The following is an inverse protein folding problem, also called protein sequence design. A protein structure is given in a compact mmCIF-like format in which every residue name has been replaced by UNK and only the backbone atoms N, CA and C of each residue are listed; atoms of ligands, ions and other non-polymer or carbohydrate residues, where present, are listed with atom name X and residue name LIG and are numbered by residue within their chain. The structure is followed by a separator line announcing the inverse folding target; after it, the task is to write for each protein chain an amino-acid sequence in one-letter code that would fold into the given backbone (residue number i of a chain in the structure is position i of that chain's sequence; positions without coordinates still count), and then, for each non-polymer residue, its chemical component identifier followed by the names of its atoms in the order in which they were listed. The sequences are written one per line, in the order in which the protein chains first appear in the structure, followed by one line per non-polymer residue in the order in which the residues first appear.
data_IF_836508757163
#
_entry.id   IF_836508757163
#
_cell.length_a   1.000
_cell.length_b   1.000
_cell.length_c   1.000
_cell.angle_alpha   90.00
_cell.angle_beta   90.00
_cell.angle_gamma   90.00
#
_symmetry.space_group_name_H-M   'P 1'
#
loop_
_entity.id
_entity.type
_entity.pdbx_description
1 polymer ?
#
# COMPACT_ATOMS: atom_id res chain seq x y z
N UNK A 1 54.57 1.86 31.89
CA UNK A 1 53.93 0.44 31.12
C UNK A 1 52.77 -0.52 31.57
N UNK A 2 51.61 -0.24 31.77
CA UNK A 2 50.58 -0.53 32.34
C UNK A 2 49.44 -0.39 31.47
N UNK A 3 48.24 -1.18 31.26
CA UNK A 3 47.12 -1.25 30.58
C UNK A 3 46.39 -0.64 29.48
N UNK A 4 46.94 -1.17 28.38
CA UNK A 4 45.59 -1.37 27.30
C UNK A 4 44.73 -2.69 27.10
N UNK A 5 44.01 -3.18 27.75
CA UNK A 5 43.27 -4.19 27.33
C UNK A 5 41.73 -3.77 27.98
N UNK A 6 40.93 -3.31 27.13
CA UNK A 6 39.38 -3.85 27.27
C UNK A 6 38.76 -2.88 26.03
N UNK A 7 38.30 -3.17 24.87
CA UNK A 7 37.61 -2.01 24.29
C UNK A 7 37.55 -3.76 22.58
N UNK A 8 36.66 -4.57 22.95
CA UNK A 8 36.40 -5.85 21.60
C UNK A 8 35.35 -6.23 22.10
N UNK A 9 34.26 -5.17 22.19
CA UNK A 9 32.86 -5.52 22.55
C UNK A 9 31.66 -5.06 21.72
N UNK A 10 32.38 -4.11 20.42
CA UNK A 10 31.66 -3.08 19.81
C UNK A 10 31.17 -3.88 18.57
N UNK A 11 31.76 -4.41 18.09
CA UNK A 11 32.00 -4.70 16.06
C UNK A 11 30.76 -6.56 16.26
N UNK A 12 29.77 -5.71 16.50
CA UNK A 12 28.14 -6.27 16.13
C UNK A 12 27.87 -5.92 15.75
N UNK A 13 27.99 -5.61 14.25
CA UNK A 13 27.47 -4.82 13.34
C UNK A 13 25.67 -5.04 13.20
N UNK A 14 24.65 -4.85 14.16
CA UNK A 14 23.51 -4.79 13.92
C UNK A 14 22.83 -4.74 12.16
N UNK A 15 22.67 -6.63 12.25
CA UNK A 15 22.88 -7.01 10.53
C UNK A 15 21.36 -6.35 10.07
N UNK A 16 20.58 -5.16 10.03
CA UNK A 16 19.31 -4.68 9.51
C UNK A 16 19.00 -6.20 8.49
N UNK A 17 18.00 -6.81 8.92
CA UNK A 17 16.98 -7.80 8.17
C UNK A 17 16.75 -7.26 7.20
N UNK A 18 17.07 -7.06 5.60
CA UNK A 18 16.57 -6.55 4.97
C UNK A 18 15.35 -7.21 4.62
N UNK A 19 14.17 -6.52 4.05
CA UNK A 19 12.63 -7.22 4.40
C UNK A 19 12.74 -8.66 2.87
N UNK A 20 12.89 -9.95 3.41
CA UNK A 20 12.70 -10.91 3.12
C UNK A 20 11.55 -11.11 1.68
N UNK A 21 10.72 -10.37 1.46
CA UNK A 21 10.12 -10.62 0.88
C UNK A 21 9.89 -9.91 -0.48
N UNK A 22 9.27 -9.93 -1.41
CA UNK A 22 9.22 -9.62 -3.20
C UNK A 22 7.53 -9.55 -3.24
N UNK A 23 7.72 -7.89 -3.49
CA UNK A 23 6.65 -8.07 -4.20
C UNK A 23 6.52 -8.58 -5.67
N UNK A 24 4.92 -8.82 -6.33
CA UNK A 24 4.92 -9.45 -7.75
C UNK A 24 6.19 -8.20 -8.43
N UNK A 25 6.05 -8.80 -9.69
CA UNK A 25 6.78 -8.01 -11.17
C UNK A 25 5.18 -6.88 -11.45
N UNK A 26 3.99 -7.90 -11.65
CA UNK A 26 2.77 -7.35 -11.94
C UNK A 26 1.32 -7.36 -11.23
N UNK A 27 0.83 -6.87 -11.55
CA UNK A 27 -0.70 -7.06 -10.35
C UNK A 27 -1.48 -7.82 -11.55
N UNK A 28 -1.20 -7.29 -12.51
CA UNK A 28 -2.18 -8.47 -13.62
C UNK A 28 -3.03 -9.40 -13.22
N UNK A 29 -4.07 -9.55 -13.06
CA UNK A 29 -4.77 -11.20 -12.59
C UNK A 29 -5.00 -11.25 -11.07
N UNK A 30 -4.39 -10.57 -10.69
CA UNK A 30 -4.30 -10.85 -8.93
C UNK A 30 -5.64 -9.89 -8.17
N UNK A 31 -5.67 -10.35 -7.26
CA UNK A 31 -6.42 -9.66 -6.16
C UNK A 31 -5.75 -9.33 -4.88
N UNK A 32 -5.58 -7.31 -4.55
CA UNK A 32 -5.77 -7.30 -3.42
C UNK A 32 -6.77 -6.94 -2.39
N UNK A 33 -6.57 -7.23 -1.43
CA UNK A 33 -7.55 -6.52 -0.41
C UNK A 33 -6.96 -5.46 0.97
N UNK A 34 -7.26 -4.76 0.83
CA UNK A 34 -6.90 -3.43 1.83
C UNK A 34 -8.09 -3.29 3.00
N UNK A 35 -7.46 -3.36 4.02
CA UNK A 35 -7.93 -3.01 4.88
C UNK A 35 -7.46 -1.47 5.59
N UNK A 36 -7.99 -0.37 5.58
CA UNK A 36 -7.98 1.40 6.25
C UNK A 36 -7.11 0.96 7.98
N UNK A 37 -6.15 1.24 8.20
CA UNK A 37 -6.24 1.97 9.32
C UNK A 37 -7.52 2.46 10.20
N UNK A 38 -7.44 2.48 11.72
CA UNK A 38 -8.79 2.74 11.90
C UNK A 38 -8.10 4.81 12.13
N UNK A 39 -7.02 4.72 12.70
CA UNK A 39 -6.80 6.50 12.85
C UNK A 39 -5.42 6.61 12.16
N UNK A 40 -5.54 7.74 11.06
CA UNK A 40 -4.39 8.58 10.28
C UNK A 40 -5.29 9.94 10.58
N UNK A 41 -6.20 10.11 10.10
CA UNK A 41 -6.47 11.60 10.55
C UNK A 41 -8.03 11.41 10.68
N UNK A 42 -8.83 12.26 11.53
CA UNK A 42 -9.79 12.52 11.90
C UNK A 42 -11.15 12.00 11.15
N UNK A 43 -10.53 12.63 10.66
CA UNK A 43 -11.66 12.98 9.05
C UNK A 43 -11.21 12.06 7.32
N UNK A 44 -10.74 10.50 8.05
CA UNK A 44 -11.03 9.77 7.03
C UNK A 44 -12.07 9.22 6.50
N UNK A 45 -12.52 9.34 5.37
CA UNK A 45 -13.87 8.73 4.87
C UNK A 45 -13.40 6.97 4.54
N UNK A 46 -11.98 6.92 4.75
CA UNK A 46 -11.76 5.47 4.66
C UNK A 46 -11.45 4.81 5.87
N UNK A 47 -11.98 4.98 7.11
CA UNK A 47 -11.35 4.41 8.19
C UNK A 47 -12.24 3.01 8.73
N UNK A 48 -11.10 1.90 8.64
CA UNK A 48 -11.92 0.98 9.46
C UNK A 48 -12.32 -0.10 7.59
N UNK A 49 -12.27 0.98 6.58
CA UNK A 49 -12.84 0.15 5.55
C UNK A 49 -12.42 -0.81 4.55
N UNK A 50 -12.81 -2.02 4.30
CA UNK A 50 -12.25 -2.73 3.68
C UNK A 50 -12.53 -2.97 2.13
N UNK A 51 -11.25 -2.93 1.39
CA UNK A 51 -11.84 -2.94 -0.27
C UNK A 51 -11.65 -4.09 -0.86
N UNK A 52 -11.82 -4.48 -1.82
CA UNK A 52 -11.12 -6.35 -2.25
C UNK A 52 -11.07 -4.82 -3.99
N UNK A 53 -9.55 -5.20 -4.67
CA UNK A 53 -9.17 -4.80 -5.49
C UNK A 53 -8.67 -6.14 -6.54
N UNK A 54 -9.59 -5.95 -8.11
CA UNK A 54 -9.06 -7.17 -8.55
C UNK A 54 -8.17 -6.16 -10.12
N UNK A 55 -7.77 -6.43 -10.51
CA UNK A 55 -6.82 -5.88 -11.55
C UNK A 55 -7.08 -6.96 -12.88
N UNK A 56 -7.02 -5.71 -13.86
CA UNK A 56 -7.02 -6.71 -15.27
C UNK A 56 -6.36 -5.98 -16.20
N UNK A 57 -4.83 -6.12 -17.20
CA UNK A 57 -4.39 -5.49 -18.08
C UNK A 57 -3.82 -4.24 -17.06
N UNK A 58 -4.42 -3.00 -17.61
CA UNK A 58 -4.66 -1.46 -17.05
C UNK A 58 -5.81 -1.28 -16.18
N UNK A 59 -6.65 -2.06 -16.13
CA UNK A 59 -8.10 -1.54 -15.41
C UNK A 59 -8.05 -2.17 -14.32
N UNK A 60 -8.50 -1.51 -13.30
CA UNK A 60 -8.99 -2.34 -11.72
C UNK A 60 -10.89 -2.50 -11.63
N UNK A 61 -10.87 -3.18 -10.61
CA UNK A 61 -12.14 -2.82 -10.06
C UNK A 61 -12.42 -2.95 -8.46
N UNK A 62 -12.52 -2.31 -8.09
CA UNK A 62 -13.17 -2.11 -6.58
C UNK A 62 -13.95 -2.53 -5.65
N UNK A 63 -14.05 -3.36 -5.39
CA UNK A 63 -15.68 -3.73 -3.95
C UNK A 63 -15.21 -3.45 -2.87
N UNK A 64 -16.37 -2.60 -2.58
CA UNK A 64 -16.66 -2.08 -1.01
C UNK A 64 -17.66 -3.64 -0.17
N UNK A 65 -16.15 -3.82 0.38
CA UNK A 65 -16.26 -5.45 1.24
C UNK A 65 -18.02 -4.71 2.29
N UNK A 66 -19.08 -5.43 2.27
CA UNK A 66 -19.74 -5.38 2.97
C UNK A 66 -21.13 -4.41 2.11
N UNK A 67 -20.81 -4.14 1.48
CA UNK A 67 -22.31 -3.04 0.65
C UNK A 67 -21.90 -3.56 -1.14
N UNK A 68 -22.74 -2.93 -1.42
CA UNK A 68 -23.04 -3.33 -3.17
C UNK A 68 -22.48 -2.66 -4.02
N UNK A 69 -21.47 -1.61 -3.48
CA UNK A 69 -20.23 -0.21 -4.15
C UNK A 69 -19.38 -0.97 -4.62
N UNK A 70 -19.45 -0.38 -6.22
CA UNK A 70 -18.63 -1.54 -7.46
C UNK A 70 -18.04 -0.05 -7.61
N UNK A 71 -16.49 0.22 -7.98
CA UNK A 71 -16.19 1.24 -9.03
C UNK A 71 -14.95 0.84 -9.45
N UNK A 72 -15.25 1.68 -11.03
CA UNK A 72 -13.60 1.10 -11.71
C UNK A 72 -12.64 2.18 -11.77
N UNK A 73 -11.07 1.74 -12.25
CA UNK A 73 -10.66 3.07 -12.72
C UNK A 73 -9.23 2.11 -13.79
N UNK A 74 -8.75 2.65 -14.18
CA UNK A 74 -7.61 2.32 -14.52
C UNK A 74 -6.12 2.40 -13.36
N UNK A 75 -4.84 1.84 -13.48
CA UNK A 75 -3.89 1.59 -12.39
C UNK A 75 -2.65 1.64 -13.48
N UNK A 76 -1.54 2.14 -12.62
CA UNK A 76 -0.65 1.59 -13.11
C UNK A 76 0.59 1.48 -12.33
N UNK A 77 1.45 0.33 -12.60
CA UNK A 77 2.18 -0.55 -11.23
C UNK A 77 3.31 -0.32 -11.37
N UNK A 78 4.46 0.23 -10.47
CA UNK A 78 5.82 0.22 -10.89
C UNK A 78 6.67 -0.52 -9.21
N UNK A 79 7.08 -1.60 -9.12
CA UNK A 79 7.94 -2.40 -8.23
C UNK A 79 9.48 -1.30 -8.53
N UNK A 80 9.81 -0.21 -7.16
CA UNK A 80 10.44 0.31 -7.13
C UNK A 80 11.99 -0.20 -6.32
N UNK A 81 11.66 -0.93 -5.64
CA UNK A 81 12.39 -2.18 -5.22
C UNK A 81 11.64 -3.74 -4.56
N UNK A 82 12.44 -4.27 -4.38
CA UNK A 82 12.08 -6.11 -4.61
C UNK A 82 10.81 -6.01 -2.87
N UNK A 83 10.97 -4.80 -2.18
CA UNK A 83 9.78 -5.04 -0.91
C UNK A 83 9.08 -3.46 -1.00
N UNK A 84 9.18 -2.47 -1.99
CA UNK A 84 8.89 -1.35 -2.48
C UNK A 84 8.05 -1.42 -3.34
N UNK A 85 6.89 -1.11 -3.87
CA UNK A 85 6.12 -0.74 -5.27
C UNK A 85 4.93 0.38 -5.04
N UNK A 86 5.12 0.88 -5.77
CA UNK A 86 3.81 2.15 -6.05
C UNK A 86 2.78 2.12 -7.23
N UNK A 87 1.49 1.99 -6.61
CA UNK A 87 0.24 1.71 -8.00
C UNK A 87 -0.71 3.43 -7.73
N UNK A 88 -0.44 3.77 -8.98
CA UNK A 88 -0.93 5.17 -9.55
C UNK A 88 -2.27 4.61 -10.05
N UNK A 89 -3.21 4.98 -9.09
CA UNK A 89 -4.57 4.64 -9.61
C UNK A 89 -5.42 6.50 -10.29
N UNK A 90 -6.16 6.26 -11.06
CA UNK A 90 -7.41 6.75 -11.48
C UNK A 90 -8.47 6.07 -11.52
N UNK A 91 -9.43 6.57 -10.65
CA UNK A 91 -10.87 5.98 -10.00
C UNK A 91 -12.12 6.79 -10.72
N UNK A 92 -13.06 6.12 -11.75
CA UNK A 92 -13.99 6.51 -12.30
C UNK A 92 -15.24 6.68 -11.20
N UNK A 93 -15.28 7.19 -10.04
CA UNK A 93 -16.08 8.05 -8.90
C UNK A 93 -17.31 8.75 -9.82
N UNK A 94 -18.58 8.37 -9.38
CA UNK A 94 -19.64 8.51 -9.68
C UNK A 94 -19.93 10.16 -9.74
N UNK A 95 -19.30 11.06 -8.67
CA UNK A 95 -19.48 12.37 -8.68
C UNK A 95 -18.25 12.92 -8.88
N UNK A 96 -17.33 12.38 -10.14
CA UNK A 96 -16.35 12.71 -10.86
C UNK A 96 -14.91 12.32 -10.59
N UNK A 97 -13.97 11.98 -11.71
CA UNK A 97 -12.81 10.86 -10.98
C UNK A 97 -11.89 11.68 -9.93
N UNK A 98 -11.05 10.25 -9.37
CA UNK A 98 -9.98 10.78 -7.89
C UNK A 98 -8.88 9.81 -8.70
N UNK A 99 -8.07 10.48 -8.11
CA UNK A 99 -6.19 10.62 -8.92
C UNK A 99 -6.12 9.93 -7.41
N UNK A 100 -5.09 8.69 -7.11
CA UNK A 100 -4.28 8.39 -5.88
C UNK A 100 -3.16 7.44 -6.03
N UNK A 101 -2.18 7.45 -5.32
CA UNK A 101 -1.43 6.01 -5.17
C UNK A 101 -1.17 5.83 -3.67
N UNK A 102 -0.86 4.03 -4.26
CA UNK A 102 -1.18 3.46 -3.14
C UNK A 102 0.99 3.08 -3.03
N UNK A 103 1.52 3.80 -2.12
CA UNK A 103 2.43 3.03 -1.76
C UNK A 103 3.15 1.62 -1.44
N UNK A 104 3.33 0.77 -1.46
CA UNK A 104 3.29 -0.78 -1.19
C UNK A 104 4.70 -0.32 -0.15
N UNK A 105 5.03 -1.80 0.75
CA UNK A 105 6.05 -2.66 1.77
C UNK A 105 5.28 -3.64 1.79
N UNK A 106 5.93 -4.98 1.42
CA UNK A 106 5.85 -6.17 2.15
C UNK A 106 6.22 -6.14 3.53
N UNK A 107 5.37 -7.25 4.21
CA UNK A 107 5.95 -7.83 5.58
C UNK A 107 6.08 -9.59 4.78
N UNK A 108 5.44 -10.00 4.07
CA UNK A 108 5.98 -11.17 3.38
C UNK A 108 5.36 -11.21 2.32
N UNK A 109 5.37 -12.17 0.82
CA UNK A 109 5.42 -12.11 -0.41
C UNK A 109 3.70 -11.66 -0.70
N UNK A 110 3.12 -11.72 0.49
CA UNK A 110 1.33 -11.77 0.01
C UNK A 110 0.70 -11.17 1.08
N UNK A 111 1.18 -10.32 1.72
CA UNK A 111 1.15 -9.01 2.87
C UNK A 111 1.41 -7.83 3.30
N UNK A 112 1.17 -6.91 3.59
CA UNK A 112 1.84 -6.17 3.91
C UNK A 112 1.46 -4.79 4.47
N UNK A 113 1.97 -3.35 4.32
CA UNK A 113 1.46 -2.25 4.61
C UNK A 113 1.48 -0.82 3.52
N UNK A 114 0.52 -0.44 3.27
CA UNK A 114 0.36 0.38 2.34
C UNK A 114 -0.05 2.01 2.32
N UNK A 115 -0.04 2.79 2.02
CA UNK A 115 0.36 4.41 2.44
C UNK A 115 -0.34 4.85 0.80
N UNK A 116 -1.91 5.65 1.28
CA UNK A 116 -2.85 5.90 0.57
C UNK A 116 -2.53 7.30 0.34
N UNK A 117 -2.34 8.20 -0.76
CA UNK A 117 -2.41 9.22 -1.17
C UNK A 117 -3.00 9.98 -2.37
N UNK A 118 -4.07 10.50 -2.06
CA UNK A 118 -5.50 11.26 -2.97
C UNK A 118 -4.60 12.05 -2.84
N UNK A 119 -4.02 13.08 -5.05
CA UNK A 119 -3.92 13.99 -5.55
C UNK A 119 -5.11 15.13 -5.48
N UNK A 120 -6.47 14.64 -5.63
CA UNK A 120 -7.26 15.23 -6.28
C UNK A 120 -8.36 13.81 -6.35
N UNK A 121 -9.62 14.98 -5.79
CA UNK A 121 -11.15 14.37 -6.21
C UNK A 121 -12.49 14.45 -5.78
N UNK A 122 -13.26 14.34 -6.11
CA UNK A 122 -14.71 14.93 -6.10
C UNK A 122 -15.42 15.30 -4.90
N UNK A 123 -14.90 14.32 -4.02
CA UNK A 123 -15.31 14.97 -2.47
C UNK A 123 -14.40 15.27 -1.60
N UNK A 124 -14.85 16.23 -0.71
CA UNK A 124 -13.92 16.90 0.44
C UNK A 124 -13.13 16.15 1.23
N UNK A 125 -12.29 16.51 2.26
CA UNK A 125 -11.02 16.91 1.23
C UNK A 125 -10.54 16.53 -0.04
N UNK A 126 -10.46 17.34 -0.60
CA UNK A 126 -9.56 16.82 -2.37
C UNK A 126 -8.68 16.11 -1.90
N UNK A 127 -7.72 16.48 -1.25
CA UNK A 127 -6.48 15.92 -0.64
C UNK A 127 -6.52 15.62 0.48
N UNK A 128 -6.04 13.96 0.61
CA UNK A 128 -5.78 13.36 1.80
C UNK A 128 -4.57 12.24 2.12
N UNK A 129 -4.32 11.96 3.33
CA UNK A 129 -4.04 10.49 3.03
C UNK A 129 -4.18 9.93 4.24
N UNK A 130 -3.95 8.35 3.91
CA UNK A 130 -4.03 7.44 5.07
C UNK A 130 -3.22 6.45 4.79
N UNK A 131 -3.47 5.17 5.60
CA UNK A 131 -2.52 3.79 5.74
C UNK A 131 -3.82 2.92 5.56
N UNK A 132 -2.91 1.76 5.65
CA UNK A 132 -3.68 0.09 6.06
C UNK A 132 -2.46 -1.52 5.95
N UNK A 133 -3.71 -1.52 5.91
CA UNK A 133 -2.64 -3.15 5.60
C UNK A 133 -3.51 -4.00 3.68
N UNK A 134 -2.14 -4.59 3.29
CA UNK A 134 -2.88 -5.38 2.47
C UNK A 134 -2.44 -7.16 2.20
N UNK A 135 -3.55 -7.69 1.65
CA UNK A 135 -2.99 -9.05 1.80
C UNK A 135 -3.44 -8.85 0.36
N UNK A 136 -2.66 -10.28 -0.71
CA UNK A 136 -2.52 -10.53 -1.94
C UNK A 136 -3.04 -11.91 -2.54
N UNK A 137 -3.69 -12.08 -3.00
CA UNK A 137 -4.00 -13.57 -3.80
C UNK A 137 -4.18 -13.30 -5.45
N UNK A 138 -3.41 -14.50 -6.07
CA UNK A 138 -3.29 -14.69 -6.85
C UNK A 138 -4.51 -15.04 -7.81
#
# INVERSE_FOLDING_TARGET
MHRLTLLAALLFPLVATAANCSLPTTLDQRQFTNLSDPLYAPDNPNARRMVQVSFAGNQYVLDILGTDLRIGGSYRYQRLAPHIAEIQMTEAHPAGPARYTLLLTCLGDRQGRFIYTQHDGPIAPRQRQNSGHWTLQP
#
